data_IF_847305705991
#
_entry.id   IF_847305705991
#
_cell.length_a   1.000
_cell.length_b   1.000
_cell.length_c   1.000
_cell.angle_alpha   90.00
_cell.angle_beta   90.00
_cell.angle_gamma   90.00
#
_symmetry.space_group_name_H-M   'P 1'
#
loop_
_entity.id
_entity.type
_entity.pdbx_description
1 polymer ?
#
# COMPACT_ATOMS: atom_id res chain seq x y z
N UNK A 1 -63.07 -42.80 -4.02
CA UNK A 1 -62.66 -42.00 -5.08
C UNK A 1 -62.07 -40.81 -4.32
N UNK A 2 -60.57 -40.72 -5.34
CA UNK A 2 -59.24 -41.07 -4.90
C UNK A 2 -58.09 -39.62 -4.82
N UNK A 3 -57.02 -39.97 -4.37
CA UNK A 3 -55.80 -40.67 -4.49
C UNK A 3 -55.03 -40.88 -3.85
N UNK A 4 -54.29 -41.70 -3.40
CA UNK A 4 -53.03 -42.12 -4.09
C UNK A 4 -52.07 -42.06 -4.10
N UNK A 5 -50.91 -42.35 -3.92
CA UNK A 5 -50.25 -43.26 -3.38
C UNK A 5 -49.00 -43.21 -3.01
N UNK A 6 -47.85 -43.93 -2.38
CA UNK A 6 -46.81 -44.19 -2.10
C UNK A 6 -45.70 -43.27 -1.71
N UNK A 7 -44.45 -43.54 -1.38
CA UNK A 7 -43.99 -45.10 -0.78
C UNK A 7 -43.17 -45.19 0.54
N UNK A 8 -42.67 -46.12 0.99
CA UNK A 8 -42.20 -47.24 1.70
C UNK A 8 -39.92 -46.52 1.71
N UNK A 9 -39.70 -46.52 3.06
CA UNK A 9 -38.48 -46.23 2.99
C UNK A 9 -37.63 -47.55 2.63
N UNK A 10 -36.64 -46.86 2.12
CA UNK A 10 -35.56 -47.86 1.17
C UNK A 10 -34.35 -47.38 1.65
N UNK A 11 -33.77 -48.66 2.93
CA UNK A 11 -32.40 -47.62 3.25
C UNK A 11 -31.44 -47.65 1.96
N UNK A 12 -29.95 -47.05 1.52
CA UNK A 12 -29.56 -47.39 0.56
C UNK A 12 -27.97 -47.67 0.98
N UNK A 13 -27.46 -48.50 0.64
CA UNK A 13 -26.05 -48.70 1.21
C UNK A 13 -24.73 -47.79 1.34
N UNK A 14 -23.87 -47.18 2.48
CA UNK A 14 -23.09 -46.50 2.39
C UNK A 14 -21.62 -47.13 1.46
N UNK A 15 -21.21 -46.35 0.51
CA UNK A 15 -20.56 -46.24 -0.39
C UNK A 15 -19.48 -46.19 0.40
N UNK A 16 -18.10 -46.78 0.03
CA UNK A 16 -17.08 -46.13 1.36
C UNK A 16 -16.51 -44.91 -0.34
N UNK A 17 -16.48 -44.02 0.40
CA UNK A 17 -15.15 -42.58 -0.11
C UNK A 17 -14.58 -43.53 -0.73
N UNK A 18 -13.83 -43.29 -1.62
CA UNK A 18 -12.62 -44.20 -2.33
C UNK A 18 -11.69 -42.74 -2.23
N UNK A 19 -10.70 -42.04 -1.54
CA UNK A 19 -9.93 -41.25 -1.63
C UNK A 19 -9.26 -40.91 -3.10
N UNK A 20 -9.67 -39.95 -3.53
CA UNK A 20 -8.96 -39.31 -4.72
C UNK A 20 -7.67 -39.06 -4.00
N UNK A 21 -6.28 -38.67 -4.93
CA UNK A 21 -5.15 -38.16 -4.63
C UNK A 21 -5.26 -36.42 -4.53
N UNK A 22 -4.40 -36.87 -3.04
CA UNK A 22 -4.00 -35.14 -2.45
C UNK A 22 -3.23 -34.41 -4.26
N UNK A 23 -3.81 -33.45 -4.56
CA UNK A 23 -3.30 -32.56 -5.19
C UNK A 23 -2.56 -31.63 -4.38
N UNK A 24 -0.95 -30.92 -4.36
CA UNK A 24 -0.95 -30.54 -3.15
C UNK A 24 -0.94 -28.76 -3.57
N UNK A 25 -1.82 -28.38 -2.40
CA UNK A 25 -1.94 -27.07 -2.51
C UNK A 25 -0.38 -26.62 -2.38
N UNK A 26 -0.37 -25.39 -3.08
CA UNK A 26 0.70 -24.78 -3.57
C UNK A 26 1.56 -24.17 -2.56
N UNK A 27 2.40 -24.25 -1.77
CA UNK A 27 2.90 -23.93 -0.70
C UNK A 27 3.21 -22.17 -1.09
N UNK A 28 2.77 -20.90 -0.01
CA UNK A 28 2.34 -19.40 0.61
C UNK A 28 3.21 -18.92 -0.85
N UNK A 29 4.83 -19.29 -0.82
CA UNK A 29 6.09 -18.50 -1.11
C UNK A 29 5.87 -18.78 -2.67
N UNK A 30 5.15 -19.33 -3.44
CA UNK A 30 5.13 -19.54 -5.10
C UNK A 30 4.43 -18.21 -5.22
N UNK A 31 3.05 -18.54 -4.62
CA UNK A 31 1.75 -17.34 -5.07
C UNK A 31 2.84 -15.64 -4.57
N UNK A 32 3.14 -15.80 -3.34
CA UNK A 32 3.74 -13.82 -3.34
C UNK A 32 4.62 -14.04 -4.20
N UNK A 33 5.47 -14.18 -4.68
CA UNK A 33 6.81 -14.43 -5.67
C UNK A 33 5.85 -13.83 -6.74
N UNK A 34 5.38 -15.13 -7.36
CA UNK A 34 4.22 -13.95 -8.42
C UNK A 34 3.48 -13.53 -8.50
N UNK A 35 2.79 -12.97 -7.53
CA UNK A 35 2.05 -11.64 -6.94
C UNK A 35 2.76 -10.64 -7.06
N UNK A 36 4.10 -10.14 -6.16
CA UNK A 36 5.08 -9.64 -6.69
C UNK A 36 5.67 -9.35 -8.08
N UNK A 37 6.21 -10.18 -8.65
CA UNK A 37 6.96 -10.20 -10.05
C UNK A 37 5.36 -9.75 -10.81
N UNK A 38 4.54 -9.70 -10.76
CA UNK A 38 3.03 -8.88 -11.32
C UNK A 38 2.44 -7.86 -10.89
N UNK A 39 2.83 -7.30 -9.90
CA UNK A 39 2.94 -6.06 -9.38
C UNK A 39 3.94 -5.25 -9.98
N UNK A 40 5.08 -5.62 -9.77
CA UNK A 40 6.35 -5.12 -10.53
C UNK A 40 6.13 -4.70 -11.81
N UNK A 41 5.34 -5.02 -12.40
CA UNK A 41 5.16 -4.75 -13.74
C UNK A 41 4.35 -3.40 -14.17
N UNK A 42 3.27 -3.52 -13.31
CA UNK A 42 1.98 -2.39 -13.77
C UNK A 42 2.08 -1.76 -12.24
N UNK A 43 2.09 0.13 -12.42
CA UNK A 43 2.31 0.48 -11.32
C UNK A 43 0.93 0.85 -11.10
N UNK A 44 0.15 0.35 -11.49
CA UNK A 44 -1.48 0.54 -10.78
C UNK A 44 -1.75 -0.73 -10.03
N UNK A 45 -1.49 -1.81 -10.19
CA UNK A 45 -1.40 -3.05 -9.77
C UNK A 45 -2.40 -3.27 -8.88
N UNK A 46 -2.46 -2.94 -7.33
CA UNK A 46 -2.61 -2.74 -6.02
C UNK A 46 -4.20 -1.47 -5.58
N UNK A 47 -4.05 -0.71 -6.79
CA UNK A 47 -4.75 -0.12 -7.09
C UNK A 47 -6.06 -0.42 -8.04
N UNK A 48 -5.91 -0.89 -9.37
CA UNK A 48 -6.48 -1.73 -10.31
C UNK A 48 -7.77 -2.70 -9.26
N UNK A 49 -7.05 -3.59 -8.19
CA UNK A 49 -7.43 -4.70 -7.01
C UNK A 49 -8.28 -3.86 -6.02
N UNK A 50 -8.08 -2.60 -5.73
CA UNK A 50 -8.61 -2.01 -4.56
C UNK A 50 -10.22 -1.57 -5.56
N UNK A 51 -10.05 -0.85 -6.64
CA UNK A 51 -11.17 -0.46 -7.52
C UNK A 51 -12.34 -1.20 -7.33
N UNK A 52 -12.12 -2.16 -8.18
CA UNK A 52 -12.73 -3.60 -8.89
C UNK A 52 -13.32 -3.77 -7.91
N UNK A 53 -13.31 -3.80 -6.51
CA UNK A 53 -14.91 -4.05 -5.23
C UNK A 53 -15.97 -3.06 -5.67
N UNK A 54 -15.78 -2.25 -6.30
CA UNK A 54 -16.15 -1.00 -6.33
C UNK A 54 -16.91 -0.90 -8.09
N UNK A 55 -17.91 -1.68 -8.34
CA UNK A 55 -18.23 -2.12 -9.84
C UNK A 55 -18.96 -0.64 -10.67
N UNK A 56 -19.47 0.46 -9.79
CA UNK A 56 -20.45 1.51 -10.06
C UNK A 56 -19.49 2.83 -10.12
N UNK A 57 -18.19 2.29 -9.84
CA UNK A 57 -16.88 3.50 -9.71
C UNK A 57 -16.15 3.28 -11.46
N UNK A 58 -16.23 4.86 -12.23
CA UNK A 58 -15.14 4.35 -13.33
C UNK A 58 -14.11 5.09 -13.27
N UNK A 59 -12.79 4.00 -12.75
CA UNK A 59 -11.87 4.25 -12.21
C UNK A 59 -10.86 4.62 -13.38
N UNK A 60 -10.31 5.88 -13.45
CA UNK A 60 -9.31 6.10 -14.36
C UNK A 60 -8.12 6.02 -13.90
N UNK A 61 -6.89 5.44 -13.97
CA UNK A 61 -5.61 5.00 -13.66
C UNK A 61 -4.64 5.68 -13.98
N UNK A 62 -4.76 6.85 -15.28
CA UNK A 62 -3.75 7.62 -15.29
C UNK A 62 -3.77 9.07 -14.37
N UNK A 63 -5.21 9.03 -13.80
CA UNK A 63 -5.25 10.12 -12.81
C UNK A 63 -4.54 9.99 -11.74
N UNK A 64 -4.06 10.58 -10.62
CA UNK A 64 -3.78 11.35 -9.87
C UNK A 64 -4.44 10.14 -8.49
N UNK A 65 -3.83 9.11 -7.97
CA UNK A 65 -4.37 8.12 -7.07
C UNK A 65 -5.17 8.73 -5.83
N UNK A 66 -4.92 9.74 -5.69
CA UNK A 66 -5.69 10.51 -4.06
C UNK A 66 -7.11 11.01 -4.72
N UNK A 67 -6.80 12.02 -6.03
CA UNK A 67 -8.03 12.22 -6.53
C UNK A 67 -9.29 11.40 -7.06
N UNK A 68 -8.69 9.96 -7.50
CA UNK A 68 -9.68 8.82 -7.70
C UNK A 68 -10.34 8.33 -6.51
N UNK A 69 -9.77 8.34 -5.80
CA UNK A 69 -9.84 7.90 -4.08
C UNK A 69 -11.19 8.74 -3.44
N UNK A 70 -10.88 10.15 -3.72
CA UNK A 70 -11.46 11.64 -3.46
C UNK A 70 -12.84 11.29 -4.05
N UNK A 71 -12.67 11.46 -5.62
CA UNK A 71 -14.00 11.08 -6.70
C UNK A 71 -15.21 9.90 -5.87
N UNK A 72 -14.43 8.57 -6.07
CA UNK A 72 -14.94 7.33 -5.34
C UNK A 72 -15.63 7.66 -3.74
N UNK A 73 -15.27 8.54 -3.37
CA UNK A 73 -15.47 8.38 -1.57
C UNK A 73 -16.84 9.67 -2.05
N UNK A 74 -17.02 10.38 -2.85
CA UNK A 74 -18.13 11.52 -3.12
C UNK A 74 -18.63 10.78 -3.80
N UNK A 75 -18.90 9.84 -4.87
CA UNK A 75 -19.88 8.83 -5.36
C UNK A 75 -20.45 8.24 -4.06
N UNK A 76 -19.92 7.36 -3.24
CA UNK A 76 -20.73 5.80 -2.13
C UNK A 76 -20.96 6.85 -0.86
N UNK A 77 -20.26 7.90 -0.74
CA UNK A 77 -20.97 8.26 0.44
C UNK A 77 -20.96 9.97 0.44
N UNK A 78 -21.56 10.56 -0.63
CA UNK A 78 -22.28 12.05 -0.11
C UNK A 78 -22.54 12.73 0.94
N UNK A 79 -22.43 13.78 0.90
CA UNK A 79 -22.79 14.82 2.03
C UNK A 79 -22.97 14.11 3.96
N UNK A 80 -21.89 13.35 4.01
CA UNK A 80 -21.71 12.71 5.32
C UNK A 80 -21.15 13.82 6.54
N UNK A 81 -22.28 14.16 7.61
CA UNK A 81 -21.97 14.78 8.51
C UNK A 81 -20.33 14.06 9.20
N UNK A 82 -19.30 15.16 9.78
CA UNK A 82 -18.24 14.60 9.82
C UNK A 82 -18.19 13.53 11.27
N UNK A 83 -19.09 13.93 12.03
CA UNK A 83 -19.52 12.66 13.46
C UNK A 83 -19.90 11.50 12.73
N UNK A 84 -20.48 11.50 11.64
CA UNK A 84 -21.20 9.70 11.26
C UNK A 84 -20.12 8.99 10.33
N UNK A 85 -19.23 8.76 10.15
CA UNK A 85 -18.00 8.29 9.01
C UNK A 85 -18.90 6.65 9.30
N UNK A 86 -19.42 5.97 8.18
CA UNK A 86 -19.94 5.15 8.22
C UNK A 86 -18.76 4.03 8.15
N UNK A 87 -19.54 2.86 8.93
CA UNK A 87 -18.15 2.17 8.89
C UNK A 87 -17.61 1.51 7.35
N UNK A 88 -18.53 1.35 6.52
CA UNK A 88 -17.71 1.08 5.00
C UNK A 88 -17.08 2.09 4.38
N UNK A 89 -17.16 2.90 4.26
CA UNK A 89 -15.96 4.65 4.26
C UNK A 89 -14.95 4.12 5.02
N UNK A 90 -15.04 3.98 6.15
CA UNK A 90 -13.74 3.51 7.21
C UNK A 90 -12.75 2.53 7.08
N UNK A 91 -13.69 1.67 6.46
CA UNK A 91 -13.17 0.55 5.72
C UNK A 91 -12.60 0.34 4.00
N UNK A 92 -12.86 1.05 3.37
CA UNK A 92 -13.25 1.59 2.16
C UNK A 92 -11.37 2.49 2.39
N UNK A 93 -11.40 2.98 2.95
CA UNK A 93 -10.11 3.85 3.47
C UNK A 93 -8.83 3.29 4.34
N UNK A 94 -9.05 2.21 5.19
CA UNK A 94 -8.14 1.40 5.19
C UNK A 94 -7.74 0.45 4.45
N UNK A 95 -8.36 -0.06 3.45
CA UNK A 95 -7.93 -0.75 2.27
C UNK A 95 -7.65 -0.14 1.28
N UNK A 96 -7.60 0.75 1.12
CA UNK A 96 -7.09 2.12 0.04
C UNK A 96 -5.34 2.34 0.66
N UNK A 97 -5.65 2.55 1.76
CA UNK A 97 -4.25 2.66 2.72
C UNK A 97 -3.08 1.84 2.50
N UNK A 98 -3.79 0.12 2.58
CA UNK A 98 -3.21 -1.07 2.28
C UNK A 98 -2.41 -0.79 1.15
N UNK A 99 -3.45 -0.45 -0.04
CA UNK A 99 -3.28 -0.54 -1.45
C UNK A 99 -1.80 0.70 -1.87
N UNK A 100 -1.60 1.69 -1.53
CA UNK A 100 -0.88 2.88 -1.55
C UNK A 100 0.60 2.16 -0.75
N UNK A 101 0.44 1.55 0.04
CA UNK A 101 1.68 0.56 1.35
C UNK A 101 1.88 -0.66 0.11
N UNK A 102 1.37 -1.25 -0.30
CA UNK A 102 1.70 -2.48 -1.28
C UNK A 102 1.91 -2.00 -2.77
N UNK A 103 2.05 -0.84 -3.03
CA UNK A 103 1.94 -0.31 -4.46
C UNK A 103 3.41 0.05 -4.47
N UNK A 104 3.76 0.96 -3.36
CA UNK A 104 4.66 1.74 -2.69
C UNK A 104 6.17 0.55 -2.68
N UNK A 105 5.60 -0.36 -2.11
CA UNK A 105 6.62 -1.47 -2.02
C UNK A 105 6.82 -2.48 -3.26
N UNK A 106 6.04 -2.65 -3.74
CA UNK A 106 6.37 -3.43 -5.41
C UNK A 106 6.59 -2.63 -6.57
N UNK A 107 6.66 -0.95 -6.59
CA UNK A 107 8.29 -0.20 -7.22
C UNK A 107 9.22 -0.28 -6.51
N UNK A 108 9.48 0.51 -5.15
CA UNK A 108 11.18 0.55 -5.08
C UNK A 108 11.15 -0.42 -4.33
N UNK A 109 10.37 -2.09 -3.38
CA UNK A 109 11.31 -2.68 -2.45
C UNK A 109 10.64 -2.30 -1.29
N UNK A 110 11.19 -3.40 -0.18
CA UNK A 110 10.33 -3.51 0.91
C UNK A 110 11.74 -4.47 1.82
N UNK A 111 12.87 -4.46 0.83
CA UNK A 111 14.04 -5.39 1.95
C UNK A 111 15.25 -3.72 1.97
N UNK A 112 14.87 -4.02 3.72
CA UNK A 112 15.89 -2.70 4.32
C UNK A 112 17.69 -3.12 3.97
N UNK A 113 18.06 -4.25 3.71
CA UNK A 113 19.02 -4.64 3.33
C UNK A 113 19.45 -4.97 1.90
N UNK A 114 18.75 -4.60 0.92
CA UNK A 114 19.06 -4.87 -0.42
C UNK A 114 19.19 -3.37 -0.89
N UNK A 115 20.49 -3.04 -0.82
CA UNK A 115 21.52 -1.70 -1.63
C UNK A 115 20.27 -1.11 -2.91
N UNK A 116 19.78 -2.25 -4.04
CA UNK A 116 19.67 -1.86 -5.48
C UNK A 116 18.01 -1.53 -5.11
N UNK A 117 17.47 -1.63 -4.01
CA UNK A 117 16.08 -0.81 -3.90
C UNK A 117 16.44 0.77 -2.54
N UNK A 118 17.24 0.61 -2.17
CA UNK A 118 17.97 2.20 -1.71
C UNK A 118 18.58 3.07 -3.14
N UNK A 119 19.10 2.36 -3.94
CA UNK A 119 19.82 3.03 -5.22
C UNK A 119 18.67 4.02 -5.96
N UNK A 120 17.55 3.06 -6.12
CA UNK A 120 16.48 3.10 -6.72
C UNK A 120 15.92 4.53 -6.09
N UNK A 121 15.40 4.36 -4.94
CA UNK A 121 15.00 5.57 -4.47
C UNK A 121 16.08 6.55 -4.21
N UNK A 122 17.21 6.93 -4.58
CA UNK A 122 18.16 8.16 -4.77
C UNK A 122 17.82 8.68 -5.69
N UNK A 123 17.90 7.63 -7.08
CA UNK A 123 17.24 8.18 -8.56
C UNK A 123 16.04 8.76 -8.32
N UNK A 124 15.16 8.44 -7.72
CA UNK A 124 13.79 8.61 -8.07
C UNK A 124 13.43 10.18 -7.36
N UNK A 125 13.98 9.72 -6.37
CA UNK A 125 14.29 11.50 -5.52
C UNK A 125 15.34 12.82 -6.29
N UNK A 126 15.64 11.79 -7.44
CA UNK A 126 17.00 13.23 -8.10
C UNK A 126 17.73 13.55 -7.01
N UNK A 127 18.53 12.48 -6.40
CA UNK A 127 19.42 13.24 -5.63
C UNK A 127 20.70 13.01 -6.44
N UNK A 128 21.88 13.96 -6.13
CA UNK A 128 22.87 14.45 -6.76
C UNK A 128 23.69 12.92 -6.90
N UNK A 129 23.84 12.43 -6.12
CA UNK A 129 24.89 11.45 -5.78
C UNK A 129 24.54 10.05 -5.64
N UNK A 130 24.82 9.26 -6.15
CA UNK A 130 24.07 7.36 -5.54
C UNK A 130 24.66 7.36 -4.60
N UNK A 131 24.84 6.55 -3.68
CA UNK A 131 25.97 5.85 -2.84
C UNK A 131 26.41 4.53 -3.31
N UNK A 132 27.39 3.70 -2.96
CA UNK A 132 27.16 2.05 -3.64
C UNK A 132 27.54 1.94 -2.11
N UNK A 133 26.95 2.12 -0.97
CA UNK A 133 26.95 1.65 0.57
C UNK A 133 25.53 2.27 0.81
N UNK A 134 25.42 0.71 1.71
CA UNK A 134 23.79 0.67 2.24
C UNK A 134 23.40 2.04 3.52
N UNK A 135 24.09 1.96 4.04
CA UNK A 135 23.99 3.17 5.49
C UNK A 135 24.12 4.45 5.00
N UNK A 136 24.64 4.42 3.83
CA UNK A 136 24.80 6.07 2.94
C UNK A 136 23.40 6.59 2.45
N UNK A 137 22.77 5.26 1.86
CA UNK A 137 21.76 5.33 1.10
C UNK A 137 20.63 5.53 2.22
N UNK A 138 20.91 5.04 3.10
CA UNK A 138 19.64 4.72 4.39
C UNK A 138 19.42 6.31 4.08
N UNK A 139 20.82 6.62 5.26
CA UNK A 139 21.41 8.23 5.87
C UNK A 139 20.22 9.31 4.94
N UNK A 140 20.58 9.42 3.26
CA UNK A 140 20.24 10.23 2.56
C UNK A 140 19.45 10.08 2.05
N UNK A 141 18.65 9.15 1.79
CA UNK A 141 17.00 9.11 2.00
C UNK A 141 15.99 9.78 3.14
N UNK A 142 16.66 9.16 4.39
CA UNK A 142 15.93 9.76 5.65
C UNK A 142 16.47 10.74 5.67
N UNK A 143 17.63 12.02 5.24
CA UNK A 143 16.99 13.32 4.99
C UNK A 143 16.21 14.11 4.59
N UNK A 144 15.38 13.02 3.69
CA UNK A 144 14.54 13.90 2.79
C UNK A 144 13.57 14.05 2.99
N UNK A 145 12.67 15.21 2.27
CA UNK A 145 11.06 15.43 3.42
C UNK A 145 10.16 15.23 1.46
N UNK A 146 9.75 14.16 1.29
CA UNK A 146 8.91 13.64 -0.08
C UNK A 146 7.62 13.48 0.75
N UNK A 147 6.42 13.48 -0.38
CA UNK A 147 5.37 12.94 -0.23
C UNK A 147 4.99 11.72 -0.50
N UNK A 148 4.79 10.97 -0.16
CA UNK A 148 5.08 9.01 -0.25
C UNK A 148 3.76 8.57 -1.47
N UNK A 149 2.49 9.64 -1.53
CA UNK A 149 1.41 9.46 -2.42
C UNK A 149 2.34 10.04 -3.85
N UNK A 150 2.97 11.13 -4.32
CA UNK A 150 3.76 11.43 -5.15
C UNK A 150 4.47 10.27 -5.36
N UNK A 151 5.17 9.66 -4.67
CA UNK A 151 6.18 8.96 -4.93
C UNK A 151 5.30 7.67 -5.66
N UNK A 152 4.28 7.38 -5.20
CA UNK A 152 3.41 5.94 -5.94
C UNK A 152 2.81 6.39 -6.85
N UNK A 153 2.21 7.56 -7.32
CA UNK A 153 2.08 8.12 -8.85
C UNK A 153 3.12 8.29 -9.94
N UNK A 154 3.99 8.35 -9.44
CA UNK A 154 5.19 8.91 -10.02
C UNK A 154 5.45 8.29 -11.50
N UNK A 155 5.41 6.78 -11.05
CA UNK A 155 5.39 5.93 -12.56
C UNK A 155 4.41 6.27 -13.24
N UNK A 156 3.43 6.54 -13.02
CA UNK A 156 2.24 7.05 -14.09
C UNK A 156 1.87 8.42 -14.66
N UNK A 157 2.30 9.37 -13.21
CA UNK A 157 2.26 10.64 -13.78
C UNK A 157 3.33 11.16 -14.44
N UNK A 158 4.38 10.73 -14.39
CA UNK A 158 5.33 11.04 -14.65
C UNK A 158 6.45 12.43 -13.90
N UNK A 159 5.08 12.87 -13.32
CA UNK A 159 5.57 14.81 -12.54
C UNK A 159 6.11 14.09 -11.13
N UNK A 160 8.01 14.94 -11.24
CA UNK A 160 8.75 14.30 -10.23
C UNK A 160 8.42 14.55 -8.64
N UNK A 161 8.45 13.97 -7.96
CA UNK A 161 7.90 14.17 -6.51
C UNK A 161 8.71 15.09 -5.87
N UNK A 162 7.79 15.97 -5.29
CA UNK A 162 8.89 17.29 -4.82
C UNK A 162 9.17 16.93 -3.77
N UNK A 163 11.13 17.65 -3.21
CA UNK A 163 11.35 17.34 -2.11
C UNK A 163 11.09 18.77 -1.23
N UNK A 164 11.01 18.60 0.34
CA UNK A 164 10.87 19.85 0.82
C UNK A 164 11.99 20.01 1.42
N UNK A 165 12.31 21.41 2.17
CA UNK A 165 13.87 21.98 2.88
C UNK A 165 13.22 21.43 4.84
N UNK A 166 11.78 21.10 4.57
CA UNK A 166 11.63 20.50 6.38
C UNK A 166 9.92 19.88 6.16
N UNK A 167 9.73 19.18 7.43
CA UNK A 167 8.56 18.33 7.63
C UNK A 167 7.71 19.09 8.19
N UNK A 168 7.69 20.27 8.24
CA UNK A 168 6.74 21.20 8.24
C UNK A 168 5.89 21.82 7.01
N UNK A 169 7.05 21.61 6.05
CA UNK A 169 6.53 22.03 4.23
C UNK A 169 6.29 20.94 4.05
N UNK A 170 6.07 19.33 3.76
CA UNK A 170 5.75 18.69 3.51
C UNK A 170 4.42 18.22 4.20
N UNK A 171 4.34 18.61 5.35
CA UNK A 171 2.71 18.90 6.39
C UNK A 171 2.06 19.50 6.10
N UNK A 172 3.01 20.81 5.68
CA UNK A 172 1.37 21.76 5.05
C UNK A 172 1.02 21.51 3.63
N UNK A 173 1.67 20.97 2.75
CA UNK A 173 1.54 20.70 1.18
C UNK A 173 0.57 18.90 1.20
N UNK A 174 0.76 18.28 2.75
CA UNK A 174 0.06 17.24 2.41
C UNK A 174 -1.08 17.23 2.99
N UNK A 175 -1.28 18.62 4.37
CA UNK A 175 -2.62 18.99 4.62
C UNK A 175 -3.62 19.75 3.68
N UNK A 176 -2.80 20.86 2.23
CA UNK A 176 -3.34 20.93 1.64
C UNK A 176 -3.87 20.59 0.33
N UNK A 177 -3.44 19.46 0.24
CA UNK A 177 -3.31 18.06 -1.02
C UNK A 177 -4.58 17.03 -0.36
N UNK A 178 -4.67 16.84 0.58
CA UNK A 178 -5.14 16.11 1.26
C UNK A 178 -4.41 14.68 1.06
N UNK A 179 -3.65 14.63 0.41
CA UNK A 179 -2.48 13.49 0.41
C UNK A 179 -1.99 12.92 1.13
N UNK A 180 -2.46 12.09 2.22
CA UNK A 180 -2.15 11.64 3.65
C UNK A 180 -1.35 9.76 3.11
N UNK A 181 0.08 9.54 3.19
CA UNK A 181 0.18 8.34 3.30
C UNK A 181 0.19 7.92 4.68
N UNK A 182 -0.59 6.54 5.08
CA UNK A 182 -0.83 5.89 6.27
C UNK A 182 0.77 5.68 6.97
N UNK A 183 0.59 6.58 8.30
CA UNK A 183 1.61 6.36 9.23
C UNK A 183 1.82 4.91 10.15
N UNK A 184 0.56 4.18 10.17
CA UNK A 184 0.37 3.31 11.05
C UNK A 184 1.39 1.76 10.61
N UNK A 185 2.55 1.50 11.95
CA UNK A 185 3.18 0.51 12.26
C UNK A 185 2.93 -0.48 11.71
N UNK A 186 2.21 -1.01 11.40
CA UNK A 186 1.42 -2.42 10.88
C UNK A 186 2.20 -2.37 9.15
N UNK A 187 2.23 -1.12 8.79
CA UNK A 187 2.75 -0.89 7.29
C UNK A 187 4.35 -0.10 7.50
N UNK A 188 4.75 0.01 8.23
CA UNK A 188 6.12 1.13 8.92
C UNK A 188 7.10 -0.43 8.81
N UNK A 189 7.88 -1.53 7.54
CA UNK A 189 8.35 -2.04 7.37
C UNK A 189 9.07 -2.19 6.05
N UNK A 190 10.41 -2.40 6.33
CA UNK A 190 11.41 -2.26 5.07
C UNK A 190 11.59 -0.53 4.94
N UNK A 191 12.01 0.09 4.14
CA UNK A 191 12.25 1.13 3.28
C UNK A 191 11.16 2.36 3.74
N UNK A 192 10.01 1.90 3.58
CA UNK A 192 9.03 2.46 4.42
C UNK A 192 9.57 3.57 5.69
N UNK A 193 9.83 2.98 6.64
CA UNK A 193 10.10 3.18 8.05
C UNK A 193 11.10 4.68 7.91
N UNK A 194 12.01 4.89 6.81
CA UNK A 194 12.91 5.76 6.67
C UNK A 194 12.11 6.91 6.35
N UNK A 195 11.03 6.98 5.52
CA UNK A 195 10.53 7.89 4.70
C UNK A 195 9.36 8.70 5.30
N UNK A 196 8.76 7.88 6.75
CA UNK A 196 7.68 8.46 7.16
C UNK A 196 8.10 9.46 8.18
N UNK A 197 7.07 10.34 7.93
CA UNK A 197 7.53 11.96 9.25
C UNK A 197 5.52 12.09 9.37
N UNK A 198 6.00 12.60 10.36
CA UNK A 198 5.03 13.57 11.21
C UNK A 198 4.06 14.32 10.82
N UNK A 199 3.22 14.18 9.88
CA UNK A 199 1.87 14.74 8.99
C UNK A 199 1.16 16.14 9.88
N UNK A 200 0.82 15.41 11.09
CA UNK A 200 -0.49 16.13 11.73
C UNK A 200 0.77 16.98 12.82
N UNK A 201 1.55 16.96 13.45
CA UNK A 201 2.35 17.67 14.15
C UNK A 201 3.19 17.66 13.98
N UNK A 202 3.30 17.54 12.61
CA UNK A 202 5.55 18.03 12.49
C UNK A 202 5.79 18.58 13.47
N UNK A 203 7.44 17.86 13.56
CA UNK A 203 8.46 18.62 14.50
C UNK A 203 9.19 19.68 14.17
N UNK A 204 9.75 20.32 14.76
CA UNK A 204 10.65 21.60 14.72
C UNK A 204 12.21 21.67 13.24
N UNK A 205 11.99 20.11 12.99
CA UNK A 205 12.88 20.51 11.88
C UNK A 205 14.44 20.19 12.45
N UNK A 206 15.30 19.89 13.70
CA UNK A 206 16.05 19.42 14.36
C UNK A 206 16.27 17.54 13.76
N UNK A 207 16.92 17.09 13.17
CA UNK A 207 17.17 16.02 12.73
C UNK A 207 16.78 14.82 13.66
N UNK A 208 16.42 13.57 13.24
CA UNK A 208 15.73 12.28 14.04
C UNK A 208 17.59 12.25 14.72
N UNK A 209 17.46 11.99 15.92
CA UNK A 209 18.15 11.38 16.96
C UNK A 209 19.07 10.43 15.64
N UNK A 210 19.50 10.24 14.84
CA UNK A 210 20.82 8.85 14.40
C UNK A 210 21.10 8.07 16.19
N UNK A 211 20.49 6.95 15.70
CA UNK A 211 21.07 5.65 16.00
C UNK A 211 22.71 5.89 16.66
N UNK A 212 23.03 6.45 17.91
CA UNK A 212 24.19 6.20 18.66
C UNK A 212 23.48 5.98 20.22
N UNK A 213 23.28 4.40 20.56
CA UNK A 213 23.95 3.52 21.70
C UNK A 213 24.66 2.52 21.21
N UNK A 214 25.63 2.23 21.01
CA UNK A 214 26.60 1.74 21.97
C UNK A 214 27.66 1.52 21.40
N UNK A 215 28.86 2.21 21.63
CA UNK A 215 30.10 1.78 21.62
C UNK A 215 31.06 3.22 22.15
N UNK A 216 30.68 3.19 24.34
CA UNK A 216 31.72 3.59 24.74
C UNK A 216 32.40 2.27 25.64
N UNK A 217 33.82 1.99 25.24
CA UNK A 217 35.04 1.18 25.96
C UNK A 217 34.53 -0.32 25.30
#
# INVERSE_FOLDING_TARGET
>A
MPFNNRFQFNVLPTVPVVATPNTPNPKPQRRSHRENKAAGSDPRYYFNRFFKNYPNFDYDPSLPIMKEFHRMCDLFWPYLPKEEIPSDKKRARKDFRKALVLQFNAIYGCDENNLADWQKLCVVLNLEYIPDELENCRELVASTYVNLVDLVDLPVTQVPARLFRSERLLSAYTKKTGQYFPLESAYAGGLLQFLLRQIKTPGDGLAHPSLHSVCET
#
